data_IF_141262467879
#
_entry.id   IF_141262467879
#
_cell.length_a   1.000
_cell.length_b   1.000
_cell.length_c   1.000
_cell.angle_alpha   90.00
_cell.angle_beta   90.00
_cell.angle_gamma   90.00
#
_symmetry.space_group_name_H-M   'P 1'
#
loop_
_entity.id
_entity.type
_entity.pdbx_description
1 polymer ?
#
# COMPACT_ATOMS: atom_id res chain seq x y z
N UNK A 1 2.25 -26.97 15.11
CA UNK A 1 2.32 -26.20 16.34
C UNK A 1 0.74 -25.16 16.26
N UNK A 2 0.79 -24.66 17.29
CA UNK A 2 -0.09 -23.46 18.02
C UNK A 2 0.36 -22.20 18.52
N UNK A 3 -0.10 -21.39 17.78
CA UNK A 3 0.06 -19.97 18.74
C UNK A 3 -0.67 -19.64 20.13
N UNK A 4 0.01 -18.68 20.68
CA UNK A 4 -0.23 -18.60 21.91
C UNK A 4 -1.40 -17.02 21.80
N UNK A 5 -2.23 -17.24 22.93
CA UNK A 5 -3.64 -16.36 22.68
C UNK A 5 -3.13 -14.88 22.25
N UNK A 6 -2.09 -13.97 23.00
CA UNK A 6 -0.74 -13.19 22.84
C UNK A 6 -0.73 -12.94 21.52
N UNK A 7 0.07 -14.36 21.51
CA UNK A 7 0.97 -14.09 19.55
C UNK A 7 -0.15 -14.28 18.82
N UNK A 8 -1.56 -14.94 19.14
CA UNK A 8 -2.17 -15.11 17.79
C UNK A 8 -2.99 -13.64 17.57
N UNK A 9 -2.91 -12.89 18.82
CA UNK A 9 -3.73 -11.03 18.70
C UNK A 9 -2.46 -10.48 18.06
N UNK A 10 -1.86 -10.92 18.27
CA UNK A 10 -0.52 -10.00 17.56
C UNK A 10 -0.63 -9.96 16.35
N UNK A 11 -0.53 -11.48 15.80
CA UNK A 11 -0.67 -12.05 13.93
C UNK A 11 -1.74 -11.35 13.83
N UNK A 12 -3.32 -11.41 14.55
CA UNK A 12 -4.92 -10.32 14.05
C UNK A 12 -4.19 -8.95 13.67
N UNK A 13 -3.50 -8.34 14.67
CA UNK A 13 -3.43 -6.77 14.44
C UNK A 13 -2.31 -6.58 13.54
N UNK A 14 -1.78 -7.43 13.17
CA UNK A 14 -0.60 -7.06 11.93
C UNK A 14 -0.65 -6.32 10.97
N UNK A 15 -1.69 -6.29 10.17
CA UNK A 15 -2.60 -5.84 9.61
C UNK A 15 -3.91 -5.02 9.51
N UNK A 16 -3.79 -4.60 11.54
CA UNK A 16 -5.19 -3.93 11.50
C UNK A 16 -6.05 -4.18 11.64
N UNK A 17 -6.27 -5.36 11.92
CA UNK A 17 -7.37 -7.03 11.95
C UNK A 17 -7.72 -7.21 10.50
N UNK A 18 -7.37 -6.86 9.34
CA UNK A 18 -7.40 -7.05 8.03
C UNK A 18 -6.78 -8.49 7.22
N UNK A 19 -7.25 -9.32 6.65
CA UNK A 19 -6.52 -10.21 5.84
C UNK A 19 -5.20 -10.09 5.27
N UNK A 20 -4.53 -10.30 5.15
CA UNK A 20 -2.53 -9.84 5.39
C UNK A 20 -3.06 -10.25 3.26
N UNK A 21 -3.62 -11.20 2.79
CA UNK A 21 -3.57 -11.13 1.07
C UNK A 21 -4.95 -10.16 0.53
N UNK A 22 -6.08 -10.41 0.98
CA UNK A 22 -7.31 -9.76 -0.05
C UNK A 22 -7.51 -8.53 0.98
N UNK A 23 -7.32 -8.05 2.37
CA UNK A 23 -7.24 -7.18 2.69
C UNK A 23 -9.11 -6.98 3.47
N UNK A 24 -10.01 -8.26 3.46
CA UNK A 24 -11.28 -7.61 4.01
C UNK A 24 -10.94 -7.44 5.49
N UNK A 25 -11.70 -7.14 5.95
CA UNK A 25 -11.91 -7.41 7.33
C UNK A 25 -11.98 -8.34 8.07
N UNK A 26 -10.96 -9.12 9.30
CA UNK A 26 -11.49 -10.41 9.85
C UNK A 26 -12.48 -10.17 10.75
N UNK A 27 -13.13 -11.28 11.22
CA UNK A 27 -14.25 -11.38 12.11
C UNK A 27 -13.68 -12.34 12.72
N UNK A 28 -14.22 -13.12 13.71
CA UNK A 28 -14.04 -13.55 15.25
C UNK A 28 -13.51 -14.84 14.58
N UNK A 29 -13.93 -15.53 13.24
CA UNK A 29 -13.03 -16.77 12.84
C UNK A 29 -12.56 -16.31 11.21
N UNK A 30 -11.03 -16.37 12.25
CA UNK A 30 -9.82 -15.70 10.77
C UNK A 30 -8.52 -17.17 10.94
N UNK A 31 -7.88 -17.13 10.13
CA UNK A 31 -6.57 -17.95 10.53
C UNK A 31 -5.51 -18.01 10.02
N UNK A 32 -4.29 -18.30 11.17
CA UNK A 32 -3.01 -17.82 10.81
C UNK A 32 -1.81 -18.51 10.17
N UNK A 33 -2.09 -17.87 8.85
CA UNK A 33 -1.02 -18.55 8.29
C UNK A 33 0.22 -18.47 7.68
N UNK A 34 0.99 -19.10 7.11
CA UNK A 34 2.76 -19.28 7.26
C UNK A 34 2.86 -18.67 5.78
N UNK A 35 3.46 -17.01 5.59
CA UNK A 35 3.81 -16.56 4.09
C UNK A 35 4.76 -17.72 3.87
N UNK A 36 5.49 -18.19 4.02
CA UNK A 36 6.35 -19.13 3.80
C UNK A 36 6.29 -20.26 4.51
N UNK A 37 5.55 -21.85 3.74
CA UNK A 37 4.78 -22.71 4.27
C UNK A 37 5.54 -23.49 5.14
N UNK A 38 5.33 -24.09 6.26
CA UNK A 38 5.84 -25.25 6.87
C UNK A 38 5.08 -26.56 6.16
N UNK A 39 5.70 -26.80 6.05
CA UNK A 39 5.37 -28.65 4.80
C UNK A 39 5.15 -29.63 5.59
N UNK A 40 3.82 -30.38 5.57
CA UNK A 40 4.00 -31.74 6.61
C UNK A 40 3.62 -32.72 5.24
N UNK A 41 4.54 -33.53 5.81
CA UNK A 41 4.78 -34.95 4.69
C UNK A 41 3.40 -35.96 5.32
N UNK A 42 2.89 -36.30 4.34
CA UNK A 42 1.09 -37.10 4.64
C UNK A 42 1.80 -38.58 5.71
N UNK A 43 2.85 -38.68 5.24
CA UNK A 43 3.11 -40.18 6.38
C UNK A 43 4.16 -40.40 7.31
N UNK A 44 4.54 -39.15 7.24
CA UNK A 44 5.37 -38.97 7.93
C UNK A 44 5.28 -37.70 9.33
N UNK A 45 5.58 -38.11 10.97
CA UNK A 45 5.33 -37.05 12.15
C UNK A 45 6.50 -36.42 11.62
N UNK A 46 6.72 -35.51 10.46
CA UNK A 46 7.52 -34.52 10.72
C UNK A 46 7.56 -33.83 9.46
N UNK A 47 7.72 -32.68 10.10
CA UNK A 47 7.16 -31.61 8.91
C UNK A 47 8.92 -30.48 8.70
N UNK A 48 8.76 -30.50 7.12
CA UNK A 48 10.24 -29.69 6.34
C UNK A 48 9.97 -28.33 6.92
N UNK A 49 10.89 -27.42 6.84
CA UNK A 49 10.88 -25.97 6.85
C UNK A 49 10.09 -25.93 8.33
N UNK A 50 10.54 -26.29 9.04
CA UNK A 50 9.74 -26.24 10.91
C UNK A 50 10.20 -24.58 10.77
N UNK A 51 11.43 -23.70 10.30
CA UNK A 51 11.97 -22.60 11.12
C UNK A 51 11.00 -21.68 10.36
N UNK A 52 9.88 -22.31 9.55
CA UNK A 52 8.85 -21.25 9.15
C UNK A 52 8.03 -21.22 10.10
N UNK A 53 7.77 -21.49 10.89
CA UNK A 53 6.39 -21.94 12.72
C UNK A 53 7.55 -20.30 12.95
N UNK A 54 7.22 -19.17 12.68
CA UNK A 54 7.96 -17.94 13.57
C UNK A 54 6.99 -16.75 13.55
N UNK A 55 6.79 -15.87 14.38
CA UNK A 55 5.81 -14.76 14.60
C UNK A 55 5.99 -13.96 12.98
N UNK A 56 6.94 -13.68 12.70
CA UNK A 56 7.78 -13.03 11.28
C UNK A 56 7.01 -13.25 10.55
N UNK A 57 7.06 -14.51 10.16
CA UNK A 57 6.02 -15.41 8.85
C UNK A 57 4.68 -15.36 9.14
N UNK A 58 4.08 -15.33 10.15
CA UNK A 58 2.64 -15.66 10.51
C UNK A 58 1.78 -14.35 10.06
N UNK A 59 1.20 -14.88 9.33
CA UNK A 59 0.14 -13.72 8.06
C UNK A 59 -1.61 -13.81 8.85
N UNK A 60 -1.92 -12.83 9.21
CA UNK A 60 -3.49 -12.99 9.50
C UNK A 60 -4.18 -13.20 7.82
N UNK A 61 -5.23 -14.29 7.76
CA UNK A 61 -5.59 -14.36 6.80
C UNK A 61 -7.63 -14.96 7.03
N UNK A 62 -8.12 -14.59 6.03
CA UNK A 62 -9.80 -15.27 5.80
C UNK A 62 -9.05 -16.17 5.13
N UNK A 63 -10.48 -17.34 6.26
CA UNK A 63 -10.79 -18.88 5.49
C UNK A 63 -10.19 -19.19 4.06
N UNK A 64 -10.82 -18.83 3.12
CA UNK A 64 -10.93 -18.58 1.80
C UNK A 64 -9.67 -18.10 1.24
N UNK A 65 -8.70 -17.36 1.53
CA UNK A 65 -7.42 -16.77 1.21
C UNK A 65 -6.33 -17.96 1.81
N UNK A 66 -6.62 -18.55 3.23
CA UNK A 66 -5.30 -19.34 3.79
C UNK A 66 -5.89 -20.76 3.22
N UNK A 67 -6.96 -21.15 2.45
CA UNK A 67 -7.73 -22.51 2.18
C UNK A 67 -7.06 -22.33 0.77
N UNK A 68 -7.15 -21.39 -0.13
CA UNK A 68 -6.73 -21.29 -1.41
C UNK A 68 -4.98 -21.14 -1.38
N UNK A 69 -4.38 -20.62 -0.81
CA UNK A 69 -3.13 -20.69 -0.83
C UNK A 69 -2.36 -22.04 -0.15
N UNK A 70 -2.93 -22.51 0.41
CA UNK A 70 -2.78 -23.98 1.31
C UNK A 70 -0.95 -23.61 1.34
N UNK A 71 -0.39 -24.87 0.62
CA UNK A 71 1.21 -25.02 0.74
C UNK A 71 2.10 -23.75 -0.28
N UNK A 72 1.40 -23.51 -1.21
CA UNK A 72 2.26 -22.41 -2.70
C UNK A 72 3.07 -21.82 -1.85
N UNK A 73 3.79 -21.33 -2.77
CA UNK A 73 4.83 -20.00 -2.46
C UNK A 73 3.76 -18.76 -2.71
N UNK A 74 3.89 -17.58 -2.76
CA UNK A 74 3.11 -16.73 -2.79
C UNK A 74 3.03 -16.25 -4.14
N UNK A 75 4.34 -16.12 -4.56
CA UNK A 75 4.18 -15.93 -5.96
C UNK A 75 3.60 -16.93 -7.31
N UNK A 76 3.59 -18.17 -6.95
CA UNK A 76 2.92 -19.58 -7.28
C UNK A 76 1.18 -19.08 -7.46
N UNK A 77 0.98 -18.87 -5.66
CA UNK A 77 -0.41 -18.54 -5.69
C UNK A 77 -0.82 -17.25 -6.29
N UNK A 78 -0.26 -16.30 -6.42
CA UNK A 78 -0.18 -15.18 -7.31
C UNK A 78 -0.68 -15.15 -8.71
N UNK A 79 -0.33 -16.16 -9.11
CA UNK A 79 -0.52 -16.40 -10.54
C UNK A 79 -1.30 -17.65 -10.42
N UNK A 80 -1.57 -18.06 -9.69
CA UNK A 80 -2.66 -19.18 -9.42
C UNK A 80 -4.12 -18.06 -9.43
N UNK A 81 -3.95 -17.24 -8.92
CA UNK A 81 -5.30 -16.28 -8.30
C UNK A 81 -5.54 -15.66 -10.07
N UNK A 82 -4.68 -15.08 -10.44
CA UNK A 82 -4.46 -14.06 -11.82
C UNK A 82 -4.99 -15.00 -12.75
N UNK A 83 -4.95 -16.32 -12.97
CA UNK A 83 -5.52 -17.34 -13.76
C UNK A 83 -6.41 -17.91 -13.62
N UNK A 84 -7.55 -17.63 -12.77
CA UNK A 84 -9.10 -17.88 -12.16
C UNK A 84 -9.62 -17.26 -13.50
N UNK A 85 -9.31 -16.66 -14.13
CA UNK A 85 -9.87 -15.16 -15.16
C UNK A 85 -10.17 -16.33 -16.05
N UNK A 86 -8.90 -17.27 -16.46
CA UNK A 86 -8.46 -18.16 -18.04
C UNK A 86 -9.34 -19.48 -17.58
N UNK A 87 -9.83 -19.63 -16.10
CA UNK A 87 -10.83 -20.51 -15.91
C UNK A 87 -12.11 -20.60 -15.83
N UNK A 88 -12.72 -19.23 -15.78
CA UNK A 88 -14.08 -18.59 -15.75
C UNK A 88 -13.98 -18.42 -17.15
N UNK A 89 -13.66 -18.05 -18.04
CA UNK A 89 -13.28 -17.68 -19.60
C UNK A 89 -13.60 -19.38 -19.90
N UNK A 90 -13.08 -20.20 -19.93
CA UNK A 90 -12.87 -21.42 -20.47
C UNK A 90 -14.35 -22.91 -19.84
N UNK A 91 -14.29 -22.83 -18.89
CA UNK A 91 -15.22 -23.39 -17.99
C UNK A 91 -16.50 -23.25 -17.67
N UNK A 92 -17.38 -22.08 -17.50
CA UNK A 92 -18.05 -21.37 -17.00
C UNK A 92 -19.05 -20.41 -17.92
N UNK A 93 -19.92 -21.03 -18.86
CA UNK A 93 -21.08 -20.14 -20.07
C UNK A 93 -21.66 -19.30 -19.10
N UNK A 94 -22.06 -19.06 -17.86
CA UNK A 94 -22.94 -18.30 -17.32
C UNK A 94 -21.82 -17.01 -17.02
N UNK A 95 -20.35 -17.55 -16.60
CA UNK A 95 -19.39 -15.81 -16.95
C UNK A 95 -19.74 -15.54 -18.15
N UNK A 96 -19.22 -16.30 -19.17
CA UNK A 96 -19.41 -15.43 -20.49
C UNK A 96 -20.60 -15.14 -20.64
N UNK A 97 -21.53 -14.97 -20.91
CA UNK A 97 -22.80 -14.84 -20.53
C UNK A 97 -22.97 -13.25 -20.16
N UNK A 98 -22.44 -13.24 -18.75
CA UNK A 98 -22.49 -12.23 -18.09
C UNK A 98 -21.55 -10.85 -19.03
N UNK A 99 -20.74 -11.36 -18.76
CA UNK A 99 -19.84 -10.75 -19.78
C UNK A 99 -19.83 -9.70 -20.42
N UNK A 100 -20.62 -11.03 -22.13
CA UNK A 100 -21.22 -10.23 -22.59
C UNK A 100 -22.51 -9.31 -23.02
N UNK A 101 -22.96 -9.08 -22.05
CA UNK A 101 -24.27 -7.96 -21.40
C UNK A 101 -23.30 -6.99 -20.41
N UNK A 102 -22.26 -7.09 -20.42
CA UNK A 102 -21.34 -6.08 -19.81
C UNK A 102 -21.53 -5.78 -18.14
N UNK A 103 -22.27 -6.88 -17.56
CA UNK A 103 -22.32 -7.23 -16.41
C UNK A 103 -21.02 -7.36 -15.44
N UNK A 104 -19.86 -8.31 -15.74
CA UNK A 104 -18.52 -8.07 -15.50
C UNK A 104 -18.17 -7.50 -16.30
N UNK A 105 -17.02 -6.34 -16.00
CA UNK A 105 -15.32 -6.32 -16.26
C UNK A 105 -14.22 -7.09 -16.25
N UNK A 106 -13.28 -7.38 -17.15
CA UNK A 106 -11.72 -8.16 -16.63
C UNK A 106 -10.96 -7.09 -16.96
N UNK A 107 -10.24 -6.29 -15.49
CA UNK A 107 -9.23 -5.33 -15.25
C UNK A 107 -8.32 -5.63 -16.09
N UNK A 108 -7.68 -7.15 -16.24
CA UNK A 108 -6.73 -7.41 -16.27
C UNK A 108 -5.34 -6.54 -15.06
N UNK A 109 -5.98 -6.07 -13.90
CA UNK A 109 -5.11 -6.05 -12.94
C UNK A 109 -4.03 -6.91 -12.20
N UNK A 110 -2.77 -6.67 -11.47
CA UNK A 110 -2.17 -7.45 -11.40
C UNK A 110 -2.57 -7.89 -9.82
N UNK A 111 -2.47 -9.15 -9.58
CA UNK A 111 -2.79 -9.52 -7.94
C UNK A 111 -1.43 -8.70 -7.10
N UNK A 112 -2.19 -7.86 -6.36
CA UNK A 112 -1.11 -7.45 -5.21
C UNK A 112 -1.97 -7.12 -3.78
N UNK A 113 -0.80 -8.19 -2.95
CA UNK A 113 -1.92 -8.62 -1.70
C UNK A 113 -1.72 -7.14 -0.88
N UNK A 114 -2.53 -7.23 0.06
CA UNK A 114 -3.06 -6.09 1.26
C UNK A 114 -1.47 -6.10 1.51
N UNK A 115 -0.93 -7.26 2.44
CA UNK A 115 0.59 -6.44 3.09
C UNK A 115 1.46 -6.22 2.29
N UNK A 116 1.29 -6.04 0.81
CA UNK A 116 2.36 -5.08 0.12
C UNK A 116 2.06 -3.86 0.10
N UNK A 117 0.76 -3.24 -0.42
CA UNK A 117 -0.15 -1.97 -0.23
C UNK A 117 0.51 -1.50 0.55
N UNK A 118 0.06 -2.17 2.19
CA UNK A 118 0.75 -1.60 3.07
C UNK A 118 2.21 -0.97 3.61
N UNK A 119 3.14 -1.94 2.51
CA UNK A 119 4.78 -1.99 2.79
C UNK A 119 5.25 -0.92 1.71
N UNK A 120 4.22 -0.39 0.50
CA UNK A 120 4.77 0.34 -0.46
C UNK A 120 4.40 1.75 0.14
N UNK A 121 3.17 1.81 0.97
CA UNK A 121 3.10 2.99 1.83
C UNK A 121 4.08 3.54 2.57
N UNK A 122 4.56 2.27 3.22
CA UNK A 122 5.58 2.61 4.33
C UNK A 122 6.80 3.51 3.69
N UNK A 123 7.13 2.86 2.56
CA UNK A 123 8.19 2.98 1.59
C UNK A 123 8.34 4.30 1.25
N UNK A 124 7.29 5.04 0.45
CA UNK A 124 6.93 6.03 0.14
C UNK A 124 6.55 6.79 0.75
N UNK A 125 6.09 6.94 2.11
CA UNK A 125 6.15 7.84 3.18
C UNK A 125 6.83 7.90 4.06
N UNK A 126 8.51 7.23 4.21
CA UNK A 126 9.44 7.34 5.38
C UNK A 126 9.33 6.35 6.19
N UNK A 127 8.17 6.04 6.95
CA UNK A 127 7.36 5.33 7.88
C UNK A 127 8.06 3.71 7.55
N UNK A 128 9.35 3.36 8.64
CA UNK A 128 9.26 2.13 8.67
C UNK A 128 8.60 1.14 9.80
N UNK A 129 8.14 -0.08 9.63
CA UNK A 129 7.55 -0.62 10.61
C UNK A 129 8.78 -1.31 11.70
N UNK A 130 8.67 -0.69 12.93
CA UNK A 130 9.76 -1.42 14.20
C UNK A 130 10.42 -2.90 13.59
N UNK A 131 9.53 -3.65 12.91
CA UNK A 131 9.94 -5.10 12.61
C UNK A 131 10.91 -5.63 11.50
N UNK A 132 11.53 -4.49 10.26
CA UNK A 132 12.12 -4.72 9.75
C UNK A 132 13.79 -3.63 10.07
N UNK A 133 13.76 -2.83 11.22
CA UNK A 133 14.98 -2.51 12.21
C UNK A 133 16.05 -2.78 12.80
N UNK A 134 15.80 -4.63 12.52
CA UNK A 134 17.23 -5.48 13.15
C UNK A 134 18.69 -4.73 12.62
N UNK A 135 18.62 -4.36 11.16
CA UNK A 135 19.89 -4.80 10.30
C UNK A 135 20.32 -3.02 9.95
N UNK A 136 20.11 -2.12 10.13
CA UNK A 136 20.32 -0.94 9.45
C UNK A 136 19.64 0.07 10.38
N UNK A 137 20.72 0.45 11.20
CA UNK A 137 20.96 1.82 11.83
C UNK A 137 21.10 2.90 10.92
N UNK A 138 20.06 3.17 10.76
CA UNK A 138 19.77 5.19 10.07
C UNK A 138 18.64 5.56 10.90
N UNK A 139 19.14 7.02 11.15
CA UNK A 139 17.86 7.78 11.97
C UNK A 139 16.98 8.32 10.98
N UNK A 140 15.93 7.52 11.20
CA UNK A 140 14.52 7.98 10.28
C UNK A 140 13.66 8.86 10.50
N UNK A 141 14.53 10.35 11.76
CA UNK A 141 13.07 11.12 12.09
C UNK A 141 12.59 12.35 10.95
N UNK A 142 13.51 12.33 9.53
CA UNK A 142 13.41 13.13 8.27
C UNK A 142 12.21 13.31 7.77
N UNK A 143 11.96 11.39 7.72
CA UNK A 143 10.96 11.04 6.53
C UNK A 143 9.58 11.03 6.73
N UNK A 144 9.47 10.76 8.21
CA UNK A 144 7.82 10.99 8.55
C UNK A 144 7.39 12.05 8.90
N UNK A 145 8.37 13.11 8.94
CA UNK A 145 7.75 14.89 9.39
C UNK A 145 7.24 15.02 7.82
N UNK A 146 7.79 15.06 6.75
CA UNK A 146 7.75 15.73 5.58
C UNK A 146 6.39 15.03 4.76
N UNK A 147 6.21 13.87 5.14
CA UNK A 147 4.84 12.76 4.81
C UNK A 147 3.88 13.54 5.20
N UNK A 148 3.95 13.76 7.23
CA UNK A 148 2.52 14.31 7.41
C UNK A 148 2.57 16.01 7.13
N UNK A 149 3.59 16.54 7.09
CA UNK A 149 3.51 18.09 6.49
C UNK A 149 2.72 18.20 5.51
N UNK A 150 2.99 17.01 3.94
CA UNK A 150 2.33 16.91 3.05
C UNK A 150 0.46 17.00 3.02
N UNK A 151 0.42 15.95 3.67
CA UNK A 151 -0.78 15.28 3.83
C UNK A 151 -1.32 16.10 4.83
N UNK A 152 -0.99 17.07 5.67
CA UNK A 152 -1.81 17.75 6.54
C UNK A 152 -1.97 19.30 5.43
N UNK A 153 -1.25 19.77 3.97
CA UNK A 153 -1.62 20.64 2.88
C UNK A 153 -2.40 20.34 2.65
N UNK A 154 -2.68 18.62 2.00
CA UNK A 154 -4.11 18.26 1.47
C UNK A 154 -4.95 18.92 1.99
N UNK A 155 -5.41 18.27 3.15
CA UNK A 155 -6.46 18.13 3.97
C UNK A 155 -6.86 19.56 4.19
N UNK A 156 -6.34 20.35 4.43
CA UNK A 156 -6.34 22.05 4.57
C UNK A 156 -6.83 22.20 3.11
N UNK A 157 -6.09 22.03 2.33
CA UNK A 157 -6.88 22.06 0.84
C UNK A 157 -8.15 21.97 0.86
N UNK A 158 -8.14 20.56 0.79
CA UNK A 158 -9.20 19.67 0.36
C UNK A 158 -11.02 20.59 1.38
N UNK A 159 -10.58 20.35 2.73
CA UNK A 159 -11.39 21.43 3.83
C UNK A 159 -12.12 23.14 3.07
N UNK A 160 -10.80 23.36 2.96
CA UNK A 160 -10.88 24.97 2.00
C UNK A 160 -12.03 24.67 0.82
N UNK A 161 -11.61 23.75 -0.05
CA UNK A 161 -12.10 23.51 -1.18
C UNK A 161 -13.72 23.12 -0.87
N UNK A 162 -14.12 22.30 -0.04
CA UNK A 162 -15.23 21.70 -0.03
C UNK A 162 -16.49 23.38 0.80
N UNK A 163 -15.65 24.28 1.69
CA UNK A 163 -16.42 25.12 2.31
C UNK A 163 -16.57 26.54 1.05
N UNK A 164 -15.93 26.66 -0.27
CA UNK A 164 -15.88 27.13 -1.14
C UNK A 164 -17.44 27.04 -2.20
N UNK A 165 -17.89 25.55 -1.89
CA UNK A 165 -18.73 25.07 -3.02
C UNK A 165 -20.13 26.16 -2.45
N UNK A 166 -20.75 26.02 -3.32
CA UNK A 166 -22.49 26.42 -3.29
C UNK A 166 -23.13 26.30 -2.23
N UNK A 167 -23.18 25.00 -2.01
CA UNK A 167 -23.36 24.70 -0.25
C UNK A 167 -22.39 24.32 0.48
N UNK A 168 -21.75 25.19 1.07
CA UNK A 168 -20.27 24.62 2.24
C UNK A 168 -20.93 23.53 3.44
N UNK A 169 -20.11 22.42 2.98
CA UNK A 169 -20.44 21.21 3.96
C UNK A 169 -19.09 20.51 3.85
N UNK A 170 -18.48 20.64 5.07
CA UNK A 170 -17.60 19.92 5.09
C UNK A 170 -17.76 18.78 6.64
N UNK A 171 -17.66 17.51 6.93
CA UNK A 171 -17.34 16.36 7.58
C UNK A 171 -16.10 15.90 7.89
N UNK A 172 -15.53 16.26 9.25
CA UNK A 172 -14.23 15.58 9.23
C UNK A 172 -13.71 14.05 9.28
N UNK A 173 -15.36 12.93 9.25
CA UNK A 173 -15.24 12.06 8.94
C UNK A 173 -14.83 11.41 7.56
N UNK A 174 -14.54 12.58 6.78
CA UNK A 174 -14.18 12.03 5.16
C UNK A 174 -12.76 11.93 5.35
N UNK A 175 -11.99 12.73 6.65
CA UNK A 175 -10.60 11.66 6.67
C UNK A 175 -10.51 10.66 7.59
N UNK A 176 -11.40 9.78 8.09
CA UNK A 176 -10.68 8.48 8.73
C UNK A 176 -9.99 7.67 7.86
N UNK A 177 -9.06 7.11 8.38
CA UNK A 177 -8.20 5.87 7.55
C UNK A 177 -8.17 4.92 7.81
N UNK A 178 -7.85 3.92 7.09
CA UNK A 178 -7.57 2.65 7.49
C UNK A 178 -6.24 2.49 8.13
N UNK A 179 -5.78 1.15 8.56
CA UNK A 179 -4.67 0.96 9.28
C UNK A 179 -3.45 1.01 8.54
N UNK A 180 -3.91 1.06 6.83
CA UNK A 180 -2.75 1.52 6.17
C UNK A 180 -2.36 2.98 5.61
N UNK A 181 -3.03 3.48 6.61
CA UNK A 181 -3.09 4.91 6.22
C UNK A 181 -3.26 5.47 5.28
N UNK A 182 -4.60 5.04 4.53
CA UNK A 182 -5.45 5.09 3.72
C UNK A 182 -6.77 6.01 3.87
N UNK A 183 -6.81 6.48 3.43
CA UNK A 183 -8.39 7.25 3.69
C UNK A 183 -9.65 6.50 3.35
N UNK A 184 -10.49 6.15 3.78
CA UNK A 184 -11.62 5.15 3.79
C UNK A 184 -12.81 6.23 2.66
N UNK A 185 -12.45 7.06 2.50
CA UNK A 185 -13.65 7.49 1.30
C UNK A 185 -12.92 7.38 0.28
N UNK A 186 -13.51 6.70 -0.59
CA UNK A 186 -12.36 6.96 -1.92
C UNK A 186 -12.09 7.85 -2.76
N UNK A 187 -13.53 8.96 -2.74
CA UNK A 187 -13.13 10.45 -3.16
C UNK A 187 -11.32 11.28 -2.89
N UNK A 188 -11.98 11.25 -1.62
CA UNK A 188 -10.71 11.71 -0.34
C UNK A 188 -9.80 10.93 -0.93
N UNK A 189 -9.71 9.81 -1.26
CA UNK A 189 -8.57 8.58 -1.33
C UNK A 189 -7.97 8.82 -2.93
N UNK A 190 -8.62 9.15 -4.11
CA UNK A 190 -8.84 9.57 -5.26
C UNK A 190 -7.94 10.45 -5.37
N UNK A 191 -8.56 12.30 -4.59
CA UNK A 191 -7.80 13.17 -4.46
C UNK A 191 -6.46 13.00 -3.91
N UNK A 192 -6.13 12.55 -2.79
CA UNK A 192 -4.80 12.19 -2.46
C UNK A 192 -3.89 11.86 -3.30
N UNK A 193 -4.72 10.68 -4.07
CA UNK A 193 -3.07 10.15 -4.91
C UNK A 193 -2.97 11.42 -5.91
N UNK A 194 -3.86 11.34 -6.58
CA UNK A 194 -3.61 12.32 -7.99
C UNK A 194 -3.22 13.73 -7.18
N UNK A 195 -3.34 14.52 -6.06
CA UNK A 195 -2.30 15.43 -5.30
C UNK A 195 -0.92 14.98 -5.33
N UNK A 196 -0.58 13.57 -4.97
CA UNK A 196 0.93 13.50 -4.71
C UNK A 196 1.38 13.33 -6.31
N UNK A 197 0.32 12.65 -6.53
CA UNK A 197 0.80 12.36 -8.13
C UNK A 197 1.80 13.55 -9.10
N UNK A 198 0.93 14.53 -8.46
CA UNK A 198 1.13 15.74 -9.26
C UNK A 198 2.71 16.33 -8.91
N UNK A 199 3.16 16.41 -7.57
CA UNK A 199 4.09 16.54 -6.52
C UNK A 199 4.98 15.92 -7.25
N UNK A 200 5.00 14.38 -7.55
CA UNK A 200 6.24 13.84 -7.81
C UNK A 200 6.96 13.82 -9.05
N UNK A 201 5.84 14.13 -10.09
CA UNK A 201 6.10 14.61 -11.45
C UNK A 201 6.61 15.72 -11.74
N UNK A 202 6.52 16.97 -10.82
CA UNK A 202 7.35 18.01 -10.95
C UNK A 202 8.73 18.10 -10.75
N UNK A 203 9.12 17.95 -11.38
CA UNK A 203 10.80 18.24 -11.57
C UNK A 203 11.21 19.00 -12.35
N UNK A 204 11.85 19.64 -11.58
CA UNK A 204 12.43 21.96 -12.07
C UNK A 204 14.22 21.41 -12.30
N UNK A 205 14.37 21.00 -13.61
CA UNK A 205 15.84 21.41 -14.26
C UNK A 205 16.72 22.56 -13.62
N UNK A 206 17.26 22.82 -12.43
CA UNK A 206 18.01 23.47 -12.29
C UNK A 206 19.04 23.79 -13.50
N UNK A 207 19.74 25.26 -13.61
CA UNK A 207 20.39 25.98 -14.56
C UNK A 207 22.31 25.23 -14.16
N UNK A 208 22.76 25.38 -14.97
CA UNK A 208 23.87 24.54 -14.62
C UNK A 208 25.00 25.70 -13.88
N UNK A 209 25.30 25.22 -13.08
CA UNK A 209 25.91 26.01 -11.92
C UNK A 209 27.59 26.78 -12.65
N UNK A 210 27.81 27.84 -12.15
CA UNK A 210 28.89 28.42 -12.81
C UNK A 210 29.98 28.32 -11.66
N UNK A 211 31.60 28.19 -12.19
CA UNK A 211 32.39 28.20 -11.38
C UNK A 211 32.99 29.69 -10.94
N UNK A 212 33.28 29.87 -9.04
CA UNK A 212 33.23 31.25 -8.82
C UNK A 212 34.96 30.79 -7.49
N UNK A 213 35.01 31.64 -7.39
CA UNK A 213 36.59 31.38 -6.76
C UNK A 213 35.88 30.96 -4.89
N UNK A 214 34.64 30.35 -4.61
CA UNK A 214 34.52 30.14 -3.43
C UNK A 214 33.58 28.75 -4.06
N UNK A 215 33.59 28.24 -4.85
CA UNK A 215 32.66 27.49 -5.32
C UNK A 215 31.57 27.14 -6.45
N UNK A 216 30.63 26.15 -6.52
CA UNK A 216 30.19 26.06 -7.74
C UNK A 216 28.65 27.29 -7.47
N UNK A 217 28.30 28.07 -8.08
CA UNK A 217 26.88 28.56 -7.60
C UNK A 217 25.99 28.80 -8.73
N UNK A 218 24.62 28.79 -8.49
CA UNK A 218 23.46 29.29 -9.12
C UNK A 218 23.08 30.70 -9.37
N UNK A 219 22.20 30.61 -10.04
CA UNK A 219 21.66 32.49 -10.24
C UNK A 219 20.56 32.29 -10.01
N UNK A 220 20.50 33.45 -9.19
CA UNK A 220 19.34 33.83 -8.51
C UNK A 220 18.54 34.19 -9.61
N UNK A 221 18.27 34.78 -10.71
CA UNK A 221 17.91 35.01 -11.95
C UNK A 221 16.97 33.29 -12.55
N UNK A 222 18.64 32.81 -13.02
CA UNK A 222 18.52 31.27 -13.87
C UNK A 222 17.82 30.29 -13.01
N UNK A 223 17.41 30.56 -11.65
CA UNK A 223 16.89 29.36 -10.65
C UNK A 223 15.23 29.65 -10.66
N UNK A 224 14.86 31.34 -10.65
CA UNK A 224 14.16 31.97 -10.84
C UNK A 224 13.24 31.34 -12.19
N UNK A 225 14.02 32.06 -13.14
CA UNK A 225 13.49 31.05 -14.92
C UNK A 225 13.39 29.74 -14.63
N UNK A 226 13.88 28.91 -14.43
CA UNK A 226 13.96 27.25 -14.18
C UNK A 226 12.57 26.86 -13.01
N UNK A 227 12.14 27.61 -12.38
CA UNK A 227 10.86 27.28 -11.79
C UNK A 227 10.11 28.17 -12.49
N UNK A 228 9.83 29.46 -13.21
CA UNK A 228 8.86 29.57 -13.92
C UNK A 228 8.55 29.11 -14.82
N UNK A 229 9.58 28.54 -15.78
CA UNK A 229 9.64 28.07 -17.10
C UNK A 229 8.72 26.71 -16.90
N UNK A 230 8.79 25.86 -15.54
CA UNK A 230 8.22 24.59 -15.00
C UNK A 230 6.62 25.19 -14.64
N UNK A 231 6.77 26.37 -15.30
CA UNK A 231 4.93 26.87 -15.30
C UNK A 231 4.54 27.02 -13.55
N UNK A 232 5.71 26.82 -12.29
CA UNK A 232 5.47 27.10 -11.08
C UNK A 232 5.73 29.00 -11.19
N UNK A 233 4.87 29.68 -10.40
CA UNK A 233 4.80 30.98 -9.65
C UNK A 233 5.86 31.39 -9.01
N UNK A 234 6.86 31.85 -9.30
CA UNK A 234 7.99 32.65 -8.05
C UNK A 234 7.24 34.15 -7.51
N UNK A 235 7.27 34.41 -6.16
CA UNK A 235 6.87 35.69 -5.64
C UNK A 235 7.95 36.52 -5.26
N UNK A 236 8.16 37.41 -5.50
CA UNK A 236 9.57 38.37 -4.95
C UNK A 236 10.06 37.80 -3.44
#
# INVERSE_FOLDING_TARGET
MRLKKAEREQVRLKYGGNCAYCGVLLGDRWHADHLEPVIRVADERVAEQIDNHNLGNMMPACAPCNISKGRQTLEGWRDWIAGHINSLNSYHPIYRLAKSYGLIAETGAPVVFYFERCSHDLQMHGRLHPLLLASIGTDHKGGDQMSEQLREQFETAYKAACLKRSVPRFDAAVFAKDHCDDYLNSLVQSAWWAWQESRVSLVIELPKPWQTNVGAMLTPNGVRFAIESAGVKVTP
#
